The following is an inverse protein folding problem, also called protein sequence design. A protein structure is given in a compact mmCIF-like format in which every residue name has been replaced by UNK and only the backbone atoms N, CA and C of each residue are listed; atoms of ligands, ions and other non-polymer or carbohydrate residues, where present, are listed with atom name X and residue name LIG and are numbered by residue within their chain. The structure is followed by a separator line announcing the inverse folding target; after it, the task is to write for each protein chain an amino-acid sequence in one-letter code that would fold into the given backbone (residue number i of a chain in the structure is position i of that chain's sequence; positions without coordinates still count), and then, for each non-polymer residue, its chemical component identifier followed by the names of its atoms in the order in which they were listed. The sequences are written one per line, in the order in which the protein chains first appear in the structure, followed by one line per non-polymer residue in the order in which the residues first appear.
data_IF_093990360996
#
_entry.id   IF_093990360996
#
_cell.length_a   1.000
_cell.length_b   1.000
_cell.length_c   1.000
_cell.angle_alpha   90.00
_cell.angle_beta   90.00
_cell.angle_gamma   90.00
#
_symmetry.space_group_name_H-M   'P 1'
#
loop_
_entity.id
_entity.type
_entity.pdbx_description
1 polymer ?
#
# COMPACT_ATOMS: atom_id res chain seq x y z
N UNK A 1 -11.86 8.29 3.19
CA UNK A 1 -10.74 8.53 3.88
C UNK A 1 -10.42 8.76 5.82
N UNK A 2 -9.18 7.73 6.04
CA UNK A 2 -9.39 7.54 7.60
C UNK A 2 -8.74 8.49 7.82
N UNK A 3 -9.54 9.71 9.45
CA UNK A 3 -9.38 10.79 9.81
C UNK A 3 -7.81 10.82 10.53
N UNK A 4 -6.77 11.08 10.18
CA UNK A 4 -5.39 10.99 11.10
C UNK A 4 -5.56 12.45 12.07
N UNK A 5 -4.50 12.16 13.05
CA UNK A 5 -3.94 13.43 13.62
C UNK A 5 -3.48 14.28 13.10
N UNK A 6 -2.46 14.34 11.75
CA UNK A 6 -1.89 15.46 11.31
C UNK A 6 -2.97 16.14 10.43
N UNK A 7 -4.02 15.20 10.14
CA UNK A 7 -5.74 15.84 9.06
C UNK A 7 -6.06 17.11 10.02
N UNK A 8 -6.61 16.10 11.06
CA UNK A 8 -7.40 16.85 12.36
C UNK A 8 -6.46 18.67 12.86
N UNK A 9 -5.20 18.01 12.86
CA UNK A 9 -4.46 19.17 13.59
C UNK A 9 -4.53 20.32 12.26
N UNK A 10 -4.44 19.87 10.91
CA UNK A 10 -4.38 21.10 9.50
C UNK A 10 -5.75 21.63 9.42
N UNK A 11 -7.12 20.52 9.87
CA UNK A 11 -8.04 21.21 9.55
C UNK A 11 -8.62 21.88 10.71
N UNK A 12 -7.76 21.96 11.83
CA UNK A 12 -8.16 23.05 12.85
C UNK A 12 -7.34 24.09 12.30
N UNK A 13 -6.44 24.53 11.96
CA UNK A 13 -5.28 25.42 11.57
C UNK A 13 -6.29 26.40 9.91
N UNK A 14 -6.57 25.28 9.06
CA UNK A 14 -7.76 26.10 8.25
C UNK A 14 -9.24 26.48 8.53
N UNK A 15 -9.35 26.06 9.53
CA UNK A 15 -10.53 26.91 10.56
C UNK A 15 -10.25 27.92 10.61
N UNK A 16 -9.08 28.05 11.73
CA UNK A 16 -8.74 29.60 11.75
C UNK A 16 -8.52 30.65 11.23
N UNK A 17 -8.00 29.97 9.72
CA UNK A 17 -7.61 30.82 8.35
C UNK A 17 -9.08 31.17 7.86
N UNK A 18 -9.90 30.36 7.75
CA UNK A 18 -11.08 30.81 7.16
C UNK A 18 -12.00 31.61 8.45
N UNK A 19 -11.76 31.38 9.30
CA UNK A 19 -12.59 32.48 10.20
C UNK A 19 -12.10 34.08 10.61
N UNK A 20 -10.56 33.74 10.66
CA UNK A 20 -10.09 35.39 9.83
C UNK A 20 -10.16 35.85 8.94
N UNK A 21 -10.44 35.19 7.51
CA UNK A 21 -10.86 35.39 6.45
C UNK A 21 -12.05 36.25 6.36
N UNK A 22 -12.91 35.64 6.79
CA UNK A 22 -14.47 36.13 7.67
C UNK A 22 -14.30 37.29 8.04
N UNK A 23 -13.41 38.08 8.57
CA UNK A 23 -13.54 39.06 9.97
C UNK A 23 -14.51 38.57 11.18
N UNK A 24 -14.20 37.69 11.23
CA UNK A 24 -14.79 37.45 12.88
C UNK A 24 -14.36 37.63 13.88
N UNK A 25 -15.08 38.38 14.87
CA UNK A 25 -14.32 38.46 16.07
C UNK A 25 -14.51 37.21 16.97
N UNK A 26 -14.37 36.36 16.92
CA UNK A 26 -14.14 34.94 17.49
C UNK A 26 -12.43 34.40 17.51
N UNK A 27 -11.92 34.89 18.04
CA UNK A 27 -10.48 34.01 18.40
C UNK A 27 -10.96 32.81 18.92
N UNK A 28 -10.14 32.00 17.77
CA UNK A 28 -10.67 30.33 18.66
C UNK A 28 -8.60 30.21 18.79
N UNK A 29 -8.90 30.08 20.37
CA UNK A 29 -7.48 29.28 20.96
C UNK A 29 -7.17 28.00 19.76
N UNK A 30 -6.60 28.15 18.58
CA UNK A 30 -5.93 26.78 18.03
C UNK A 30 -5.01 25.99 18.73
N UNK A 31 -4.41 26.81 19.29
CA UNK A 31 -3.13 25.62 20.23
C UNK A 31 -3.77 25.09 21.01
N UNK A 32 -5.03 25.60 22.09
CA UNK A 32 -5.46 24.60 23.00
C UNK A 32 -6.50 24.03 22.29
N UNK A 33 -6.82 23.78 21.05
CA UNK A 33 -7.63 23.03 20.06
C UNK A 33 -6.93 21.75 19.70
N UNK A 34 -5.68 22.33 19.13
CA UNK A 34 -4.76 21.16 19.01
C UNK A 34 -4.13 20.66 20.24
N UNK A 35 -3.91 21.04 21.30
CA UNK A 35 -3.28 20.36 22.91
C UNK A 35 -4.11 19.53 22.69
N UNK A 36 -5.91 19.71 23.11
CA UNK A 36 -6.71 19.13 23.21
C UNK A 36 -6.79 17.94 22.49
N UNK A 37 -6.37 18.07 21.21
CA UNK A 37 -6.59 17.22 19.99
C UNK A 37 -5.59 15.76 20.39
N UNK A 38 -4.30 16.30 20.86
CA UNK A 38 -3.24 15.74 21.35
C UNK A 38 -3.62 14.48 21.79
N UNK A 39 -3.80 15.17 23.23
CA UNK A 39 -4.04 14.62 24.58
C UNK A 39 -5.07 13.45 24.16
N UNK A 40 -5.73 13.29 22.84
CA UNK A 40 -7.03 11.80 22.79
C UNK A 40 -5.87 11.10 22.44
N UNK A 41 -4.51 11.20 21.92
CA UNK A 41 -3.88 10.20 21.29
C UNK A 41 -2.50 9.85 22.05
N UNK A 42 -2.59 10.72 23.29
CA UNK A 42 -1.33 10.13 23.98
C UNK A 42 -1.11 8.84 24.56
N UNK A 43 -2.50 7.78 24.36
CA UNK A 43 -2.49 6.31 24.72
C UNK A 43 -1.73 5.79 22.87
N UNK A 44 -1.54 6.15 21.64
CA UNK A 44 -0.99 5.95 21.09
C UNK A 44 1.12 6.19 21.41
N UNK A 45 1.37 4.52 21.43
CA UNK A 45 2.57 3.85 21.49
C UNK A 45 3.77 5.10 20.42
N UNK A 46 3.11 5.39 19.20
CA UNK A 46 4.60 6.10 18.13
C UNK A 46 4.07 7.49 19.13
N UNK A 47 3.31 7.89 19.63
CA UNK A 47 3.07 9.55 19.74
C UNK A 47 3.63 9.78 21.43
N UNK A 48 3.55 8.39 22.37
CA UNK A 48 3.81 8.29 23.27
C UNK A 48 5.59 8.57 23.25
N UNK A 49 6.37 7.49 22.56
CA UNK A 49 7.55 7.15 22.13
C UNK A 49 8.41 9.08 21.78
N UNK A 50 7.62 9.43 20.85
CA UNK A 50 7.69 10.93 20.48
C UNK A 50 7.79 11.78 21.98
N UNK A 51 7.27 11.94 22.61
CA UNK A 51 6.84 12.59 23.78
C UNK A 51 7.93 12.23 24.78
N UNK A 52 8.54 11.60 25.19
CA UNK A 52 9.70 11.06 25.79
C UNK A 52 11.02 10.88 24.92
N UNK A 53 10.93 11.47 23.76
CA UNK A 53 12.14 11.60 23.24
C UNK A 53 13.15 10.53 22.84
N UNK A 54 12.50 9.36 23.55
CA UNK A 54 12.66 7.96 22.68
C UNK A 54 13.14 7.54 21.56
N UNK A 55 12.07 8.08 20.23
CA UNK A 55 11.93 7.89 19.30
C UNK A 55 11.27 8.86 18.69
N UNK A 56 11.31 9.15 17.43
CA UNK A 56 10.62 10.34 16.79
C UNK A 56 9.37 9.71 15.64
N UNK A 57 8.47 10.58 15.79
CA UNK A 57 7.53 10.23 14.43
C UNK A 57 8.05 9.84 13.47
N UNK A 58 8.99 10.43 12.91
CA UNK A 58 9.64 10.56 11.54
C UNK A 58 10.91 9.48 11.89
N UNK A 59 11.11 9.28 12.35
CA UNK A 59 12.17 7.94 12.71
C UNK A 59 11.27 6.69 12.56
N UNK A 60 10.26 6.92 13.25
CA UNK A 60 9.68 5.65 13.09
C UNK A 60 8.69 5.63 11.85
N UNK A 61 8.22 6.83 10.47
CA UNK A 61 7.95 6.04 9.27
C UNK A 61 9.60 5.90 8.66
N UNK A 62 10.25 6.35 9.10
CA UNK A 62 11.62 5.93 7.98
C UNK A 62 12.21 4.17 8.62
N UNK A 63 11.99 4.36 9.87
CA UNK A 63 12.29 2.81 10.06
C UNK A 63 11.55 1.90 9.65
N UNK A 64 10.10 2.34 9.42
CA UNK A 64 9.37 0.93 8.71
C UNK A 64 9.21 0.81 7.11
N UNK A 65 9.65 2.22 6.66
CA UNK A 65 9.95 2.40 5.36
C UNK A 65 11.43 1.55 4.55
N UNK A 66 12.23 1.15 5.96
CA UNK A 66 13.64 0.50 5.59
C UNK A 66 13.24 -1.11 5.81
N UNK A 67 12.15 -1.34 6.46
CA UNK A 67 11.91 -2.92 6.55
C UNK A 67 11.67 -4.17 5.63
N UNK A 68 11.59 -3.13 4.42
CA UNK A 68 11.43 -4.10 2.89
C UNK A 68 12.36 -3.75 1.60
N UNK A 69 13.64 -3.43 1.78
CA UNK A 69 14.24 -3.10 0.79
C UNK A 69 14.75 -4.23 -0.09
N UNK A 70 14.69 -3.84 -1.57
CA UNK A 70 15.29 -4.99 -2.63
C UNK A 70 14.55 -6.26 -2.83
N UNK A 71 14.79 -7.40 -3.11
CA UNK A 71 14.06 -8.61 -3.43
C UNK A 71 13.13 -8.68 -2.36
N UNK A 72 13.36 -8.43 -1.26
CA UNK A 72 12.38 -8.62 -0.03
C UNK A 72 11.21 -7.58 -0.18
N UNK A 73 11.32 -6.67 -1.16
CA UNK A 73 10.13 -5.51 -1.27
C UNK A 73 9.15 -6.57 -2.33
N UNK A 74 9.52 -7.67 -2.67
CA UNK A 74 8.70 -8.47 -3.72
C UNK A 74 8.00 -9.58 -3.16
N UNK A 75 9.22 -10.30 -2.25
CA UNK A 75 8.62 -11.61 -1.40
C UNK A 75 8.88 -11.20 0.40
N UNK A 76 8.30 -10.35 0.93
CA UNK A 76 7.98 -9.63 2.10
C UNK A 76 7.94 -11.44 2.97
N UNK A 77 8.61 -11.66 3.87
CA UNK A 77 8.68 -12.14 4.89
C UNK A 77 7.36 -12.02 6.06
N UNK A 78 7.05 -13.91 6.26
CA UNK A 78 5.45 -13.72 7.19
C UNK A 78 5.02 -12.77 7.95
N UNK A 79 3.70 -12.51 7.69
CA UNK A 79 2.92 -11.74 9.07
C UNK A 79 4.06 -11.12 10.22
N UNK A 80 4.77 -10.29 10.18
CA UNK A 80 5.49 -9.54 11.32
C UNK A 80 5.06 -9.01 12.05
N UNK A 81 3.65 -9.62 13.24
CA UNK A 81 2.90 -8.80 13.81
C UNK A 81 3.04 -7.17 14.56
N UNK A 82 4.76 -7.83 15.05
CA UNK A 82 5.38 -6.33 15.24
C UNK A 82 5.38 -5.14 14.19
N UNK A 83 5.32 -5.40 13.24
CA UNK A 83 5.76 -4.19 12.17
C UNK A 83 4.36 -3.74 11.73
N UNK A 84 3.42 -5.02 12.00
CA UNK A 84 1.91 -4.54 11.32
C UNK A 84 1.38 -3.53 12.39
N UNK A 85 1.72 -3.92 13.65
CA UNK A 85 0.76 -3.16 15.00
C UNK A 85 1.54 -2.12 14.75
N UNK A 86 2.84 -1.63 14.73
CA UNK A 86 3.56 -0.32 14.51
C UNK A 86 2.85 0.59 13.07
N UNK A 87 2.88 0.18 12.21
CA UNK A 87 1.98 0.41 11.05
C UNK A 87 0.65 0.78 11.52
N UNK A 88 -0.14 -0.11 12.12
CA UNK A 88 -1.27 0.37 12.62
C UNK A 88 -1.40 1.80 13.46
N UNK A 89 -0.56 1.78 14.63
CA UNK A 89 -0.22 2.69 15.48
C UNK A 89 -0.11 3.82 14.72
N UNK A 90 0.82 4.18 13.93
CA UNK A 90 1.64 5.01 13.12
C UNK A 90 0.52 5.76 11.92
N UNK A 91 -0.28 4.88 11.58
CA UNK A 91 -1.62 4.73 10.51
C UNK A 91 -2.74 5.90 10.96
N UNK A 92 -2.96 6.11 12.72
CA UNK A 92 -3.73 6.63 12.97
C UNK A 92 -3.06 8.06 13.32
N UNK A 93 -2.03 8.30 13.33
CA UNK A 93 -1.02 9.67 13.23
C UNK A 93 -0.97 10.32 12.01
N UNK A 94 -0.74 9.64 11.15
CA UNK A 94 0.09 10.02 9.17
C UNK A 94 -0.77 9.45 8.59
N UNK A 95 -1.28 9.95 7.65
CA UNK A 95 -1.52 8.82 6.11
C UNK A 95 -0.95 7.99 5.99
N UNK A 96 -1.98 6.82 6.06
CA UNK A 96 -1.16 5.32 5.89
C UNK A 96 -0.43 5.24 4.61
N UNK A 97 0.72 5.66 4.38
CA UNK A 97 1.62 4.64 3.39
C UNK A 97 0.79 3.60 2.95
N UNK A 98 -0.01 3.80 1.91
CA UNK A 98 -0.49 2.12 1.19
C UNK A 98 0.53 1.06 0.85
N UNK A 99 1.55 1.12 0.72
CA UNK A 99 2.74 0.60 0.16
C UNK A 99 3.41 -0.55 1.48
N UNK A 100 2.64 0.64 3.13
CA UNK A 100 3.79 -0.19 3.82
C UNK A 100 2.47 -1.25 4.12
N UNK A 101 1.25 -1.21 4.20
CA UNK A 101 0.29 -2.79 4.34
C UNK A 101 0.51 -3.45 3.17
N UNK A 102 1.07 -3.45 1.97
CA UNK A 102 0.97 -4.72 1.18
C UNK A 102 2.30 -5.19 1.24
N UNK A 103 3.41 -4.54 2.40
CA UNK A 103 4.53 -5.11 2.60
C UNK A 103 4.14 -6.61 3.81
N UNK A 104 3.27 -6.25 4.59
CA UNK A 104 2.85 -6.61 5.71
C UNK A 104 1.73 -8.04 5.58
N UNK A 105 1.19 -7.66 4.24
CA UNK A 105 0.14 -8.95 3.65
C UNK A 105 0.69 -9.07 2.39
N UNK A 106 1.04 -10.24 1.90
CA UNK A 106 0.69 -11.24 1.07
C UNK A 106 -0.90 -11.18 1.42
N UNK A 107 -1.68 -10.80 0.65
CA UNK A 107 -3.07 -10.93 0.66
C UNK A 107 -3.03 -12.24 -0.62
N UNK A 108 -2.83 -13.26 0.18
CA UNK A 108 -2.89 -14.66 -1.09
C UNK A 108 -4.42 -14.10 -1.94
N UNK A 109 -5.09 -13.76 -1.38
CA UNK A 109 -6.31 -13.15 -2.14
C UNK A 109 -6.19 -12.52 -3.66
N UNK A 110 -5.27 -11.69 -3.40
CA UNK A 110 -4.86 -11.20 -4.52
C UNK A 110 -3.98 -11.37 -5.75
N UNK A 111 -2.99 -12.49 -5.25
CA UNK A 111 -2.06 -13.64 -6.18
C UNK A 111 -2.92 -14.70 -6.71
N UNK A 112 -4.11 -14.92 -6.22
CA UNK A 112 -4.93 -16.02 -6.06
C UNK A 112 -5.87 -15.51 -7.37
N UNK A 113 -6.88 -14.16 -6.79
CA UNK A 113 -7.59 -13.33 -8.35
C UNK A 113 -6.62 -13.25 -9.20
N UNK A 114 -5.51 -12.65 -8.98
CA UNK A 114 -4.53 -12.37 -10.39
C UNK A 114 -4.21 -13.46 -11.03
N UNK A 115 -3.63 -14.59 -10.25
CA UNK A 115 -3.45 -15.89 -10.57
C UNK A 115 -4.67 -16.47 -11.41
N UNK A 116 -5.92 -16.22 -11.16
CA UNK A 116 -7.20 -16.78 -11.66
C UNK A 116 -7.56 -16.14 -12.59
N UNK A 117 -7.43 -14.96 -12.53
CA UNK A 117 -7.92 -13.95 -13.63
C UNK A 117 -6.95 -13.98 -15.01
N UNK A 118 -5.36 -14.45 -15.09
CA UNK A 118 -4.28 -14.45 -15.56
C UNK A 118 -4.89 -15.40 -16.50
N UNK A 119 -4.84 -16.91 -15.22
CA UNK A 119 -5.35 -18.15 -16.23
C UNK A 119 -6.64 -18.09 -17.02
N UNK A 120 -7.36 -17.86 -16.88
CA UNK A 120 -8.67 -17.71 -17.01
C UNK A 120 -8.60 -17.19 -18.46
N UNK A 121 -7.59 -15.83 -18.74
CA UNK A 121 -7.44 -14.83 -19.68
C UNK A 121 -6.39 -15.54 -20.38
N UNK A 122 -5.33 -16.60 -19.96
CA UNK A 122 -4.63 -17.38 -20.54
C UNK A 122 -5.29 -18.47 -21.77
N UNK A 123 -6.15 -19.12 -20.99
CA UNK A 123 -7.04 -19.93 -21.36
C UNK A 123 -7.93 -19.67 -22.47
N UNK A 124 -8.48 -18.77 -22.24
CA UNK A 124 -9.02 -17.95 -23.77
C UNK A 124 -8.46 -17.44 -24.58
N UNK A 125 -7.41 -16.83 -24.48
CA UNK A 125 -6.75 -16.58 -25.76
C UNK A 125 -6.18 -17.87 -26.10
N UNK A 126 -5.85 -18.72 -25.93
CA UNK A 126 -4.75 -20.20 -26.25
C UNK A 126 -6.44 -20.33 -27.37
N UNK A 127 -7.13 -20.63 -26.75
CA UNK A 127 -8.48 -21.04 -27.21
C UNK A 127 -9.13 -20.42 -28.91
N UNK A 128 -8.89 -19.39 -28.79
CA UNK A 128 -9.61 -18.60 -29.67
C UNK A 128 -8.08 -18.19 -30.72
N UNK A 129 -6.72 -18.56 -30.33
CA UNK A 129 -5.78 -18.79 -31.08
C UNK A 129 -5.88 -20.00 -31.59
N UNK A 130 -6.32 -21.43 -31.32
CA UNK A 130 -5.94 -22.40 -31.81
C UNK A 130 -7.33 -22.62 -32.50
N UNK A 131 -8.27 -21.80 -32.42
CA UNK A 131 -9.40 -21.99 -33.10
C UNK A 131 -9.80 -21.31 -34.41
N UNK A 132 -8.78 -19.98 -34.40
CA UNK A 132 -9.13 -19.17 -35.48
C UNK A 132 -7.58 -18.91 -36.20
N UNK A 133 -6.30 -18.94 -35.46
CA UNK A 133 -5.56 -18.64 -36.40
C UNK A 133 -4.89 -19.96 -36.45
N UNK A 134 -4.83 -20.58 -36.08
CA UNK A 134 -4.05 -22.01 -35.96
C UNK A 134 -4.93 -23.01 -36.86
N UNK A 135 -5.16 -22.40 -38.21
CA UNK A 135 -5.91 -24.06 -39.03
C UNK A 135 -4.90 -24.73 -39.40
N UNK A 136 -5.01 -25.89 -39.48
CA UNK A 136 -3.80 -27.26 -39.77
C UNK A 136 -3.81 -27.23 -40.91
N UNK A 137 -2.59 -26.77 -41.74
CA UNK A 137 -2.50 -26.94 -42.75
C UNK A 137 -2.19 -28.61 -43.48
N UNK A 138 -3.13 -28.50 -44.34
CA UNK A 138 -3.54 -30.10 -44.81
C UNK A 138 -2.68 -31.47 -45.17
N UNK A 139 -1.64 -30.66 -45.25
CA UNK A 139 -0.36 -31.45 -45.29
C UNK A 139 0.08 -32.29 -44.02
N UNK A 140 0.15 -31.93 -42.90
CA UNK A 140 0.17 -32.16 -41.70
C UNK A 140 0.01 -33.81 -40.81
N UNK A 141 0.67 -34.12 -40.63
CA UNK A 141 0.06 -35.61 -39.57
C UNK A 141 -0.81 -35.32 -38.67
N UNK A 142 -1.85 -36.52 -38.48
CA UNK A 142 -2.80 -36.52 -37.53
C UNK A 142 -1.77 -36.03 -36.19
N UNK A 143 -0.52 -36.82 -35.81
CA UNK A 143 -0.14 -36.71 -34.49
C UNK A 143 0.72 -35.34 -34.50
N UNK A 144 0.84 -34.94 -35.58
CA UNK A 144 1.42 -33.51 -35.40
C UNK A 144 0.52 -32.12 -35.21
N UNK A 145 -0.64 -32.67 -36.03
CA UNK A 145 -1.64 -31.78 -35.12
C UNK A 145 -2.43 -31.84 -33.92
N UNK A 146 -2.22 -33.02 -33.43
CA UNK A 146 -2.81 -33.40 -32.20
C UNK A 146 -1.54 -33.10 -30.99
N UNK A 147 -0.33 -33.26 -31.44
CA UNK A 147 0.56 -32.04 -30.86
C UNK A 147 0.64 -30.86 -30.44
N UNK A 148 0.30 -30.37 -32.13
CA UNK A 148 0.64 -28.81 -31.60
C UNK A 148 -0.74 -28.48 -31.24
N UNK A 149 -1.71 -28.84 -31.62
CA UNK A 149 -3.03 -28.72 -30.61
C UNK A 149 -3.05 -28.84 -28.65
N UNK A 150 -2.12 -29.68 -28.79
CA UNK A 150 -1.91 -30.07 -26.87
C UNK A 150 -1.47 -29.08 -26.58
N UNK A 151 -0.22 -28.61 -27.47
CA UNK A 151 0.80 -27.18 -26.91
C UNK A 151 -0.13 -26.00 -27.15
N UNK A 152 -0.78 -25.53 -27.87
CA UNK A 152 -1.64 -24.65 -27.71
C UNK A 152 -3.02 -24.36 -26.88
N UNK A 153 -3.31 -25.70 -26.43
CA UNK A 153 -4.39 -25.58 -25.33
C UNK A 153 -4.12 -26.04 -24.19
N UNK A 154 -3.13 -26.58 -23.61
CA UNK A 154 -2.90 -26.69 -22.33
C UNK A 154 -1.40 -26.39 -21.96
N UNK A 155 -0.15 -26.53 -22.41
CA UNK A 155 1.31 -26.13 -22.14
C UNK A 155 1.15 -24.78 -22.31
N UNK A 156 0.94 -23.87 -23.51
CA UNK A 156 0.94 -22.90 -23.42
C UNK A 156 0.40 -21.32 -22.37
N UNK A 157 -0.64 -21.92 -22.38
CA UNK A 157 -1.91 -20.89 -21.22
C UNK A 157 -1.14 -21.69 -19.67
N UNK A 158 -1.15 -22.53 -19.62
CA UNK A 158 -0.05 -23.01 -18.26
C UNK A 158 1.01 -22.54 -18.19
N UNK A 159 2.41 -22.66 -18.83
CA UNK A 159 3.17 -21.86 -18.66
C UNK A 159 3.42 -19.99 -18.75
N UNK A 160 2.36 -19.63 -19.48
CA UNK A 160 1.84 -18.15 -19.61
C UNK A 160 1.43 -17.85 -18.21
N UNK A 161 0.55 -18.83 -17.96
CA UNK A 161 -0.38 -18.26 -16.60
C UNK A 161 0.96 -18.18 -15.35
N UNK A 162 1.37 -19.53 -15.11
CA UNK A 162 2.17 -19.59 -14.43
C UNK A 162 3.60 -18.55 -13.96
N UNK A 163 3.82 -17.34 -15.20
CA UNK A 163 4.87 -16.97 -15.45
C UNK A 163 4.42 -15.52 -15.50
N UNK A 164 3.19 -14.98 -15.48
CA UNK A 164 2.59 -13.72 -16.56
C UNK A 164 1.29 -13.46 -14.93
N UNK A 165 0.96 -14.62 -14.08
CA UNK A 165 0.50 -14.31 -13.02
C UNK A 165 1.37 -13.51 -11.76
N UNK A 166 2.49 -13.88 -11.63
CA UNK A 166 3.67 -13.70 -10.95
C UNK A 166 4.01 -12.28 -10.99
N UNK A 167 4.54 -11.92 -12.27
CA UNK A 167 5.11 -10.78 -12.88
C UNK A 167 4.20 -10.25 -13.05
N UNK A 168 2.74 -9.93 -13.13
CA UNK A 168 1.97 -8.97 -12.93
C UNK A 168 1.22 -8.57 -11.80
N UNK A 169 1.38 -9.29 -10.70
CA UNK A 169 1.52 -9.10 -9.27
C UNK A 169 2.35 -8.51 -9.28
N UNK A 170 4.00 -9.00 -9.82
CA UNK A 170 4.80 -8.00 -9.14
C UNK A 170 5.07 -5.84 -10.03
N UNK A 171 4.35 -5.90 -11.12
CA UNK A 171 4.47 -4.84 -11.84
C UNK A 171 3.35 -3.92 -11.37
N UNK A 172 2.31 -4.51 -11.07
CA UNK A 172 0.98 -3.76 -10.18
C UNK A 172 1.60 -3.19 -8.56
N UNK A 173 2.08 -4.27 -8.48
CA UNK A 173 2.60 -3.64 -6.53
C UNK A 173 3.77 -2.46 -6.97
N UNK A 174 4.42 -2.74 -8.09
CA UNK A 174 5.37 -1.52 -8.10
C UNK A 174 5.22 -0.31 -8.76
N UNK A 175 4.18 -0.39 -8.88
CA UNK A 175 3.47 1.63 -9.52
C UNK A 175 2.60 1.64 -8.28
N UNK A 176 2.31 1.18 -7.44
CA UNK A 176 1.49 1.68 -6.20
C UNK A 176 2.55 2.29 -5.22
N UNK A 177 4.26 2.67 -5.05
CA UNK A 177 5.13 3.28 -4.53
C UNK A 177 5.39 4.75 -4.11
N UNK A 178 4.28 4.88 -3.28
CA UNK A 178 4.10 6.61 -3.24
C UNK A 178 5.28 7.22 -2.66
N UNK A 179 5.45 8.11 -2.12
CA UNK A 179 6.75 8.84 -1.05
C UNK A 179 6.18 8.40 0.21
N UNK A 180 7.50 8.24 1.38
CA UNK A 180 6.43 8.06 2.76
C UNK A 180 5.89 9.62 2.79
N UNK A 181 4.88 9.37 4.06
CA UNK A 181 4.45 10.62 4.49
C UNK A 181 5.68 11.01 5.73
N UNK A 182 7.07 11.66 5.20
CA UNK A 182 7.84 12.22 5.91
C UNK A 182 7.52 13.92 6.68
N UNK A 183 6.50 14.07 5.58
CA UNK A 183 6.72 16.01 6.10
C UNK A 183 5.33 16.02 7.19
N UNK A 184 3.97 14.78 7.22
CA UNK A 184 3.45 14.78 7.68
C UNK A 184 3.88 14.28 9.26
N UNK A 185 4.93 13.45 9.45
CA UNK A 185 5.34 12.98 10.52
C UNK A 185 6.23 14.26 11.04
N UNK A 186 7.32 15.25 10.27
CA UNK A 186 7.80 16.29 10.93
C UNK A 186 6.99 17.01 11.29
N UNK A 187 5.88 17.67 10.94
CA UNK A 187 4.70 18.69 11.24
C UNK A 187 4.51 17.99 12.72
N UNK A 188 4.17 16.79 13.34
CA UNK A 188 3.67 16.07 14.24
C UNK A 188 4.46 16.78 15.28
N UNK A 189 5.62 15.70 14.43
CA UNK A 189 7.20 16.37 15.74
C UNK A 189 6.96 17.70 16.05
N UNK A 190 7.13 18.68 14.93
CA UNK A 190 7.06 19.99 15.96
C UNK A 190 5.96 20.27 16.66
N UNK A 191 4.90 19.90 16.67
CA UNK A 191 3.94 19.50 17.19
C UNK A 191 3.97 19.18 18.66
N UNK A 192 4.42 18.27 18.52
CA UNK A 192 4.89 17.20 20.27
C UNK A 192 5.85 18.32 20.80
N UNK A 193 6.95 18.98 20.05
CA UNK A 193 7.98 20.06 20.72
C UNK A 193 7.36 21.15 21.55
N UNK A 194 6.08 21.47 20.13
CA UNK A 194 5.35 22.77 20.68
C UNK A 194 4.72 22.49 22.01
N UNK A 195 3.81 21.64 22.62
CA UNK A 195 3.04 21.35 23.50
C UNK A 195 3.19 20.38 24.66
N UNK A 196 4.42 19.90 24.78
CA UNK A 196 4.91 19.23 25.59
C UNK A 196 6.15 19.17 26.60
N UNK A 197 6.62 20.25 25.53
CA UNK A 197 8.27 20.70 26.04
C UNK A 197 8.49 22.74 26.31
#
# INVERSE_FOLDING_TARGET
MKATLYRQAKDIERMDEKLRDLNSSNQVDVAELQRNLFQRYESNPVLYDAMQESQSIEESVAELGQVNRGIRKILPWRRNKGHNERLKQLGELVSEPYHLHTSGIFMPDNLITTGAEVTAMAFGVSYLMSRYLLSPNPDVSPEEIQQTMHVFDVVLPTVMSALMAPMFGLLTNMRRFTGLPTEEAKYLDGKVQEFYK
#
